data_IF_423953118063
#
_entry.id   IF_423953118063
#
_cell.length_a   1.000
_cell.length_b   1.000
_cell.length_c   1.000
_cell.angle_alpha   90.00
_cell.angle_beta   90.00
_cell.angle_gamma   90.00
#
_symmetry.space_group_name_H-M   'P 1'
#
loop_
_entity.id
_entity.type
_entity.pdbx_description
1 polymer ?
#
# COMPACT_ATOMS: atom_id res chain seq x y z
N UNK A 1 8.38 -2.68 -12.05
CA UNK A 1 8.64 -2.10 -10.23
C UNK A 1 9.06 -0.77 -10.31
N UNK A 2 7.59 -0.24 -10.08
CA UNK A 2 7.94 0.93 -9.88
C UNK A 2 7.69 1.43 -8.18
N UNK A 3 8.79 1.83 -7.63
CA UNK A 3 8.75 2.02 -6.17
C UNK A 3 7.81 3.52 -5.90
N UNK A 4 6.28 2.90 -5.20
CA UNK A 4 5.60 3.85 -4.98
C UNK A 4 6.15 4.19 -3.26
N UNK A 5 7.51 5.56 -3.41
CA UNK A 5 7.53 5.88 -2.01
C UNK A 5 7.15 7.56 -2.53
N UNK A 6 6.64 7.63 -1.38
CA UNK A 6 6.23 9.43 -1.45
C UNK A 6 5.56 10.11 -2.57
N UNK A 7 4.12 10.12 -2.08
CA UNK A 7 3.41 11.64 -1.50
C UNK A 7 1.84 10.99 -1.19
N UNK A 8 1.39 10.27 -0.19
CA UNK A 8 0.44 9.86 0.36
C UNK A 8 -0.41 11.30 0.72
N UNK A 9 -1.03 12.64 -0.04
CA UNK A 9 -1.63 13.56 -0.11
C UNK A 9 -2.57 13.44 -0.23
N UNK A 10 -3.60 13.35 0.44
CA UNK A 10 -5.07 13.66 -0.18
C UNK A 10 -5.78 13.18 1.12
N UNK A 11 -6.67 13.95 1.39
CA UNK A 11 -7.97 13.50 2.38
C UNK A 11 -9.14 13.04 1.17
N UNK A 12 -10.00 12.06 1.89
CA UNK A 12 -10.84 11.09 0.87
C UNK A 12 -11.46 12.08 0.44
N UNK A 13 -12.15 13.09 1.03
CA UNK A 13 -12.91 14.36 0.75
C UNK A 13 -12.18 14.84 -0.77
N UNK A 14 -10.67 15.25 -0.44
CA UNK A 14 -10.26 15.84 -2.12
C UNK A 14 -10.49 14.73 -2.66
N UNK A 15 -10.10 13.76 -2.52
CA UNK A 15 -9.61 12.87 -3.73
C UNK A 15 -11.34 12.89 -4.57
N UNK A 16 -12.15 12.70 -3.65
CA UNK A 16 -13.97 12.60 -4.22
C UNK A 16 -13.76 14.01 -4.88
N UNK A 17 -13.71 15.04 -4.54
CA UNK A 17 -13.74 16.35 -5.31
C UNK A 17 -13.05 16.53 -6.83
N UNK A 18 -11.77 15.66 -6.25
CA UNK A 18 -11.21 15.59 -8.26
C UNK A 18 -11.37 14.79 -9.28
N UNK A 19 -12.06 13.73 -8.15
CA UNK A 19 -13.00 12.15 -9.48
C UNK A 19 -13.47 13.04 -9.51
N UNK A 20 -15.14 13.87 -9.34
CA UNK A 20 -15.92 14.78 -9.66
C UNK A 20 -15.67 15.38 -10.60
N UNK A 21 -14.57 16.27 -10.81
CA UNK A 21 -13.97 17.81 -11.64
C UNK A 21 -13.37 16.75 -12.75
N UNK A 22 -12.56 15.73 -12.61
CA UNK A 22 -12.49 15.04 -13.76
C UNK A 22 -13.18 14.07 -14.93
N UNK A 23 -14.19 13.68 -14.16
CA UNK A 23 -15.98 12.95 -14.67
C UNK A 23 -16.09 14.66 -15.74
N UNK A 24 -16.21 15.77 -14.95
CA UNK A 24 -16.25 16.62 -16.00
C UNK A 24 -15.84 17.09 -16.89
N UNK A 25 -14.35 16.52 -17.23
CA UNK A 25 -13.45 17.10 -18.28
C UNK A 25 -12.74 18.52 -17.41
N UNK A 26 -13.25 18.62 -16.39
CA UNK A 26 -11.66 19.72 -16.14
C UNK A 26 -10.57 19.30 -16.47
N UNK A 27 -10.03 20.55 -16.62
CA UNK A 27 -8.30 20.35 -17.07
C UNK A 27 -7.93 20.40 -15.73
N UNK A 28 -6.01 19.33 -15.33
CA UNK A 28 -5.59 19.35 -14.44
C UNK A 28 -5.49 20.74 -13.41
N UNK A 29 -5.11 21.91 -14.41
CA UNK A 29 -5.15 23.22 -13.84
C UNK A 29 -6.46 23.61 -13.03
N UNK A 30 -7.25 23.83 -14.08
CA UNK A 30 -8.54 24.49 -13.23
C UNK A 30 -8.81 23.52 -12.45
N UNK A 31 -8.58 22.48 -11.75
CA UNK A 31 -8.91 21.69 -10.90
C UNK A 31 -8.01 21.87 -9.23
N UNK A 32 -6.79 22.30 -9.63
CA UNK A 32 -5.95 22.59 -8.82
C UNK A 32 -6.71 24.33 -8.33
N UNK A 33 -6.61 25.10 -9.44
CA UNK A 33 -7.00 26.38 -8.97
C UNK A 33 -8.45 26.39 -8.23
N UNK A 34 -9.47 25.48 -8.67
CA UNK A 34 -10.55 25.38 -7.68
C UNK A 34 -10.81 24.62 -6.15
N UNK A 35 -9.72 23.66 -6.12
CA UNK A 35 -10.02 23.26 -4.93
C UNK A 35 -8.55 23.84 -4.24
N UNK A 36 -7.30 24.38 -4.23
CA UNK A 36 -6.56 25.21 -3.63
C UNK A 36 -5.73 23.83 -3.63
N UNK A 37 -5.60 22.41 -4.50
CA UNK A 37 -5.21 20.79 -4.30
C UNK A 37 -3.90 21.28 -4.87
N UNK A 38 -2.88 20.94 -4.52
CA UNK A 38 -1.17 21.28 -5.11
C UNK A 38 -1.34 20.13 -6.36
N UNK A 39 -1.42 20.72 -7.62
CA UNK A 39 -1.12 20.22 -8.79
C UNK A 39 -0.50 19.18 -9.23
N UNK A 40 0.20 18.50 -8.62
CA UNK A 40 0.85 17.41 -8.53
C UNK A 40 0.05 16.07 -7.98
N UNK A 41 -0.95 16.43 -6.81
CA UNK A 41 -1.87 15.53 -6.30
C UNK A 41 -3.01 15.36 -6.82
N UNK A 42 -3.32 16.63 -8.04
CA UNK A 42 -4.57 16.23 -9.07
C UNK A 42 -3.72 15.64 -9.93
N UNK A 43 -2.75 15.67 -10.29
CA UNK A 43 -2.51 14.81 -11.55
C UNK A 43 -2.14 13.24 -11.25
N UNK A 44 -1.50 13.29 -10.15
CA UNK A 44 -1.17 12.09 -9.26
C UNK A 44 -2.70 10.67 -9.32
N UNK A 45 -3.60 11.99 -8.57
CA UNK A 45 -5.01 11.12 -8.27
C UNK A 45 -5.98 10.78 -10.58
N UNK A 46 -5.75 11.97 -10.93
CA UNK A 46 -6.72 11.92 -12.19
C UNK A 46 -5.81 10.36 -12.95
N UNK A 47 -4.42 10.63 -12.90
CA UNK A 47 -3.37 9.43 -13.88
C UNK A 47 -3.71 7.66 -13.19
N UNK A 48 -4.22 8.00 -11.40
CA UNK A 48 -5.07 6.57 -11.23
C UNK A 48 -6.13 6.70 -11.62
N UNK A 49 -7.11 7.61 -11.80
CA UNK A 49 -8.32 7.31 -12.23
C UNK A 49 -8.72 6.79 -13.64
N UNK A 50 -7.84 7.39 -14.43
CA UNK A 50 -7.65 7.22 -16.09
C UNK A 50 -7.19 5.37 -15.77
N UNK A 51 -6.47 5.06 -15.26
CA UNK A 51 -5.48 3.54 -15.03
C UNK A 51 -6.66 2.95 -14.40
N UNK A 52 -7.47 3.25 -13.37
CA UNK A 52 -8.19 2.03 -12.77
C UNK A 52 -9.55 2.06 -13.17
N UNK A 53 -10.61 3.12 -14.17
CA UNK A 53 -11.40 3.11 -14.94
C UNK A 53 -12.77 4.17 -14.49
N UNK A 54 -12.99 4.78 -15.72
CA UNK A 54 -14.12 6.19 -15.15
C UNK A 54 -14.92 6.18 -14.55
N UNK A 55 -15.47 4.76 -13.85
CA UNK A 55 -16.50 4.57 -13.48
C UNK A 55 -16.50 3.39 -11.71
N UNK A 56 -14.80 3.74 -11.11
CA UNK A 56 -14.81 3.36 -10.39
C UNK A 56 -14.39 4.13 -9.19
N UNK A 57 -14.96 3.92 -7.97
CA UNK A 57 -14.99 4.28 -6.62
C UNK A 57 -13.62 4.92 -6.54
N UNK A 58 -13.44 5.90 -6.11
CA UNK A 58 -12.22 6.09 -5.12
C UNK A 58 -11.40 5.42 -4.37
N UNK A 59 -10.46 4.87 -4.80
CA UNK A 59 -9.79 3.71 -4.44
C UNK A 59 -10.12 3.80 -2.97
N UNK A 60 -10.16 2.55 -2.10
CA UNK A 60 -10.58 2.61 -0.44
C UNK A 60 -9.22 2.66 0.40
N UNK A 61 -8.77 3.75 0.26
CA UNK A 61 -7.29 3.82 0.64
C UNK A 61 -6.93 2.98 2.42
N UNK A 62 -6.87 1.42 2.05
CA UNK A 62 -6.08 1.25 3.45
C UNK A 62 -4.61 1.63 3.70
N UNK A 63 -4.56 1.98 4.29
CA UNK A 63 -2.70 1.88 4.59
C UNK A 63 -2.75 0.47 5.47
N UNK A 64 -2.77 -0.48 4.42
CA UNK A 64 -2.52 -1.97 4.48
C UNK A 64 -0.63 -1.31 5.48
N UNK A 65 -0.66 -1.39 6.75
CA UNK A 65 0.22 -1.59 7.58
C UNK A 65 1.35 -2.54 7.28
N UNK A 66 3.01 -2.05 7.08
CA UNK A 66 3.74 -2.76 6.56
C UNK A 66 3.50 -4.06 7.09
N UNK A 67 2.97 -4.83 6.32
CA UNK A 67 3.17 -6.45 6.32
C UNK A 67 4.62 -6.79 6.93
N UNK A 68 4.74 -7.33 8.02
CA UNK A 68 6.30 -7.63 8.52
C UNK A 68 6.51 -8.84 8.09
N UNK A 69 7.05 -9.01 7.10
CA UNK A 69 8.02 -9.84 6.00
C UNK A 69 8.71 -10.77 7.31
N UNK A 70 8.83 -12.00 7.14
CA UNK A 70 9.89 -13.18 7.22
C UNK A 70 11.05 -12.77 6.87
N UNK A 71 12.50 -12.58 6.86
CA UNK A 71 13.73 -12.62 5.94
C UNK A 71 13.36 -14.20 5.85
N UNK A 72 14.14 -14.16 4.58
CA UNK A 72 14.65 -15.13 3.71
C UNK A 72 15.29 -16.11 4.53
N UNK A 73 16.78 -15.71 5.19
CA UNK A 73 17.22 -15.83 6.20
C UNK A 73 16.26 -16.83 7.28
N UNK A 74 15.57 -15.90 7.89
CA UNK A 74 14.90 -16.85 8.84
C UNK A 74 13.74 -18.08 8.30
N UNK A 75 13.08 -17.77 7.25
CA UNK A 75 12.79 -19.01 6.60
C UNK A 75 13.69 -20.25 6.17
N UNK A 76 15.03 -19.98 5.40
CA UNK A 76 15.82 -20.86 5.45
C UNK A 76 15.98 -21.86 6.63
N UNK A 77 16.43 -21.09 7.86
CA UNK A 77 16.39 -21.47 9.19
C UNK A 77 14.96 -22.37 10.03
N UNK A 78 13.84 -22.38 9.69
CA UNK A 78 12.65 -23.21 10.01
C UNK A 78 12.75 -24.00 8.75
N UNK A 79 13.36 -24.09 7.88
CA UNK A 79 12.28 -25.10 6.52
C UNK A 79 13.75 -26.39 7.23
N UNK A 80 15.01 -25.85 7.49
CA UNK A 80 16.09 -27.08 8.11
C UNK A 80 15.59 -27.58 9.58
N UNK A 81 15.21 -26.46 10.36
CA UNK A 81 14.36 -27.25 11.42
C UNK A 81 13.44 -28.39 11.05
N UNK A 82 12.54 -28.11 10.34
CA UNK A 82 11.28 -28.62 9.74
C UNK A 82 11.82 -29.87 8.89
N UNK A 83 12.77 -30.14 8.47
CA UNK A 83 13.57 -31.24 7.15
C UNK A 83 14.38 -32.41 8.37
N UNK A 84 14.84 -31.37 9.69
CA UNK A 84 15.38 -32.26 10.69
C UNK A 84 14.54 -33.28 11.53
N UNK A 85 13.07 -32.41 11.68
CA UNK A 85 12.14 -32.76 12.85
C UNK A 85 10.89 -32.47 12.06
N UNK A 86 10.23 -33.23 10.74
CA UNK A 86 9.25 -32.77 10.42
C UNK A 86 7.80 -32.64 11.42
N UNK A 87 8.02 -33.02 12.49
CA UNK A 87 7.20 -33.48 13.43
C UNK A 87 6.70 -32.32 14.80
N UNK A 88 7.85 -31.33 14.37
CA UNK A 88 7.56 -30.23 15.50
C UNK A 88 6.65 -29.42 15.63
N UNK A 89 6.24 -29.33 16.77
CA UNK A 89 5.02 -28.61 16.81
C UNK A 89 5.29 -26.99 16.45
N UNK A 90 4.44 -26.23 16.50
CA UNK A 90 4.37 -25.02 16.30
C UNK A 90 4.82 -23.98 17.59
N UNK A 91 4.50 -24.61 18.78
CA UNK A 91 4.99 -24.07 19.94
C UNK A 91 6.80 -23.76 20.35
N UNK A 92 7.33 -25.08 20.00
CA UNK A 92 8.48 -26.11 19.75
C UNK A 92 9.54 -25.04 18.99
N UNK A 93 9.04 -24.91 17.66
CA UNK A 93 9.60 -24.34 16.87
C UNK A 93 9.59 -22.48 16.95
N UNK A 94 8.78 -22.19 17.36
CA UNK A 94 8.83 -20.81 18.16
C UNK A 94 9.56 -20.65 19.01
N UNK A 95 9.68 -22.05 20.52
CA UNK A 95 10.45 -21.09 21.36
C UNK A 95 12.40 -21.70 20.81
N UNK A 96 12.47 -22.36 19.73
CA UNK A 96 13.47 -22.46 19.06
C UNK A 96 14.06 -21.25 18.68
N UNK A 97 13.33 -20.16 18.20
CA UNK A 97 13.47 -19.14 17.38
C UNK A 97 13.03 -17.83 17.75
N UNK A 98 13.36 -17.41 19.12
CA UNK A 98 12.81 -16.15 19.91
C UNK A 98 12.98 -14.91 19.43
N UNK A 99 14.11 -14.48 18.35
CA UNK A 99 14.84 -13.47 17.75
C UNK A 99 13.74 -13.00 16.37
N UNK A 100 12.70 -14.29 15.96
CA UNK A 100 12.12 -14.03 14.80
C UNK A 100 10.76 -13.19 14.88
N UNK A 101 9.79 -13.39 15.88
CA UNK A 101 8.93 -13.30 16.05
C UNK A 101 8.62 -11.70 16.87
N UNK A 102 10.12 -11.14 17.36
CA UNK A 102 10.26 -9.27 17.45
C UNK A 102 10.66 -8.85 16.39
N UNK A 103 10.28 -8.33 15.37
CA UNK A 103 11.00 -7.72 14.44
C UNK A 103 9.77 -6.71 14.93
N UNK A 104 10.15 -5.47 15.28
CA UNK A 104 9.67 -3.83 14.97
C UNK A 104 9.57 -3.62 13.51
#
# INVERSE_FOLDING_TARGET
>A
MFSFCFLQVGTEAQISVICVLVRENKSNQEIAANTGIALRIVQHWTKIYYEEGRDASPPHYNPEGRKRSVTHRTLNVIERQLEANPRIHSKELKARNPLYWLCD
#
